data_IF_965372310084
#
_entry.id   IF_965372310084
#
_cell.length_a   1.000
_cell.length_b   1.000
_cell.length_c   1.000
_cell.angle_alpha   90.00
_cell.angle_beta   90.00
_cell.angle_gamma   90.00
#
_symmetry.space_group_name_H-M   'P 1'
#
loop_
_entity.id
_entity.type
_entity.pdbx_description
1 polymer ?
#
# COMPACT_ATOMS: atom_id res chain seq x y z
N UNK A 1 -20.34 0.13 -10.53
CA UNK A 1 -20.06 0.08 -10.09
C UNK A 1 -19.35 0.49 -9.56
N UNK A 2 -18.74 0.47 -9.23
CA UNK A 2 -18.14 -0.28 -8.62
C UNK A 2 -17.21 -0.11 -8.77
N UNK A 3 -16.63 -0.29 -8.38
CA UNK A 3 -16.04 -0.05 -8.47
C UNK A 3 -14.35 -0.30 -7.45
N UNK A 4 -14.11 -0.28 -7.93
CA UNK A 4 -12.88 -0.74 -6.91
C UNK A 4 -12.60 -0.55 -6.24
N UNK A 5 -12.15 -0.18 -5.65
CA UNK A 5 -11.57 0.56 -5.36
C UNK A 5 -9.97 -0.28 -5.06
N UNK A 6 -9.25 -0.65 -5.38
CA UNK A 6 -7.91 -1.02 -5.00
C UNK A 6 -6.83 0.19 -4.90
N UNK A 7 -7.29 0.85 -3.72
CA UNK A 7 -6.61 1.88 -3.43
C UNK A 7 -5.82 1.51 -1.98
N UNK A 8 -4.57 2.02 -2.19
CA UNK A 8 -4.10 1.86 -0.74
C UNK A 8 -3.76 2.59 -0.07
N UNK A 9 -3.32 2.91 1.22
CA UNK A 9 -2.25 3.68 1.93
C UNK A 9 -0.92 3.42 2.71
N UNK A 10 -0.21 3.67 2.32
CA UNK A 10 1.31 3.43 3.01
C UNK A 10 2.03 4.50 3.69
N UNK A 11 2.67 3.93 4.84
CA UNK A 11 3.51 4.62 5.43
C UNK A 11 4.98 5.35 4.46
N UNK A 12 5.32 6.49 4.99
CA UNK A 12 6.79 6.69 4.43
C UNK A 12 7.31 6.46 5.10
N UNK A 13 8.58 6.39 5.16
CA UNK A 13 10.05 6.66 5.77
C UNK A 13 10.03 7.36 7.35
N UNK A 14 8.90 8.59 7.18
CA UNK A 14 9.24 9.53 8.24
C UNK A 14 8.25 8.91 9.00
N UNK A 15 6.95 7.84 8.92
CA UNK A 15 5.89 7.15 9.57
C UNK A 15 4.47 8.14 9.13
N UNK A 16 4.64 8.58 7.59
CA UNK A 16 3.28 9.55 7.77
C UNK A 16 2.46 8.87 6.54
N UNK A 17 0.83 8.87 6.86
CA UNK A 17 0.46 8.10 5.56
C UNK A 17 0.69 8.92 4.20
N UNK A 18 0.77 7.70 3.10
CA UNK A 18 0.98 8.55 2.12
C UNK A 18 -0.48 7.49 1.10
N UNK A 19 -0.56 8.09 0.17
CA UNK A 19 -1.60 8.05 -1.09
C UNK A 19 -3.12 8.82 -0.85
N UNK A 20 -3.76 8.24 -1.54
CA UNK A 20 -3.98 6.43 -1.68
C UNK A 20 -3.29 6.70 -3.29
N UNK A 21 -2.50 5.40 -3.44
CA UNK A 21 -2.46 4.78 -4.49
C UNK A 21 -3.21 3.77 -5.11
N UNK A 22 -3.59 3.48 -6.51
CA UNK A 22 -3.55 2.76 -7.14
C UNK A 22 -2.72 1.35 -6.77
N UNK A 23 -3.62 0.04 -7.03
CA UNK A 23 -2.26 -1.16 -6.89
C UNK A 23 -1.88 -1.27 -7.84
N UNK A 24 -1.46 -0.94 -9.43
CA UNK A 24 -0.20 -0.84 -10.05
C UNK A 24 0.91 0.22 -9.45
N UNK A 25 0.45 1.02 -8.77
CA UNK A 25 1.58 2.09 -8.30
C UNK A 25 1.69 1.49 -6.89
N UNK A 26 1.24 1.07 -6.26
CA UNK A 26 1.70 0.36 -4.88
C UNK A 26 2.25 -0.75 -5.06
N UNK A 27 1.75 -1.57 -6.44
CA UNK A 27 3.62 -2.39 -7.08
C UNK A 27 4.71 -1.90 -7.39
N UNK A 28 4.53 -0.48 -8.20
CA UNK A 28 5.63 -0.31 -8.51
C UNK A 28 6.84 0.77 -7.58
N UNK A 29 5.85 0.86 -6.79
CA UNK A 29 6.85 1.47 -5.30
C UNK A 29 7.66 0.22 -4.43
N UNK A 30 7.00 -0.45 -4.50
CA UNK A 30 7.35 -2.11 -4.12
C UNK A 30 8.66 -2.37 -5.03
N UNK A 31 8.66 -2.38 -6.15
CA UNK A 31 9.80 -2.88 -6.64
C UNK A 31 10.52 -1.65 -7.01
N UNK A 32 10.24 -1.04 -6.74
CA UNK A 32 11.54 0.43 -6.68
C UNK A 32 12.10 0.63 -5.49
N UNK A 33 11.85 -0.37 -4.62
CA UNK A 33 12.34 -0.06 -3.05
C UNK A 33 11.54 1.32 -2.45
N UNK A 34 10.94 1.78 -2.78
CA UNK A 34 10.25 2.89 -1.84
C UNK A 34 9.81 2.73 -0.41
N UNK A 35 9.20 1.00 -1.16
CA UNK A 35 8.28 0.69 -0.20
C UNK A 35 8.87 -1.12 0.09
N UNK A 36 9.18 -1.55 1.11
CA UNK A 36 9.51 -2.69 1.53
C UNK A 36 8.28 -3.84 2.34
N UNK A 37 8.99 -4.91 1.97
CA UNK A 37 7.85 -6.03 3.06
C UNK A 37 7.66 -5.63 3.81
N UNK A 38 8.28 -4.73 5.09
CA UNK A 38 7.73 -4.31 6.28
C UNK A 38 7.49 -3.07 6.36
N UNK A 39 7.14 -2.49 5.19
CA UNK A 39 6.39 -0.72 4.97
C UNK A 39 5.17 -1.67 5.23
N UNK A 40 4.25 -0.34 6.20
CA UNK A 40 2.88 -0.87 6.46
C UNK A 40 2.18 0.01 5.42
N UNK A 41 1.03 -0.71 5.73
CA UNK A 41 -0.09 -0.49 4.24
C UNK A 41 -1.44 -0.89 4.66
N UNK A 42 -2.27 -0.58 4.10
CA UNK A 42 -3.40 -0.15 5.01
C UNK A 42 -4.49 -0.22 3.10
N UNK A 43 -5.46 -0.85 3.55
CA UNK A 43 -6.51 -0.51 2.47
C UNK A 43 -7.30 0.75 2.43
N UNK A 44 -7.66 1.07 1.80
CA UNK A 44 -8.10 2.62 1.34
C UNK A 44 -9.58 2.08 2.38
N UNK A 45 -10.32 2.53 3.41
CA UNK A 45 -11.72 2.16 3.96
C UNK A 45 -11.05 1.23 4.99
N UNK A 46 -10.18 0.28 4.97
CA UNK A 46 -9.98 -0.12 5.79
C UNK A 46 -9.03 0.44 7.33
N UNK A 47 -9.06 -0.29 8.70
CA UNK A 47 -8.47 0.82 9.51
C UNK A 47 -6.91 -0.22 9.95
N UNK A 48 -6.73 -1.16 9.37
CA UNK A 48 -6.13 -2.37 9.71
C UNK A 48 -4.94 -2.34 8.45
N UNK A 49 -3.62 -1.86 9.39
CA UNK A 49 -2.32 -1.58 9.06
C UNK A 49 -1.34 -3.14 9.50
N UNK A 50 -0.48 -3.39 7.73
CA UNK A 50 0.10 -4.53 8.02
C UNK A 50 1.02 -4.44 7.25
N UNK A 51 2.12 -4.99 7.32
CA UNK A 51 3.29 -5.28 6.63
C UNK A 51 2.65 -5.35 4.92
N UNK A 52 3.38 -5.05 3.92
CA UNK A 52 3.82 -5.23 2.97
C UNK A 52 3.33 -6.46 2.28
N UNK A 53 4.22 -7.29 3.04
CA UNK A 53 4.26 -8.54 2.72
C UNK A 53 2.98 -9.62 2.69
N UNK A 54 2.09 -9.20 3.43
CA UNK A 54 0.97 -9.60 3.67
C UNK A 54 -0.17 -9.41 3.03
N UNK A 55 -0.10 -8.62 1.80
CA UNK A 55 -0.37 -7.98 0.73
C UNK A 55 -0.10 -8.70 -0.14
N UNK A 56 -0.18 -10.17 -1.27
CA UNK A 56 0.49 -10.68 -2.03
C UNK A 56 -0.23 -9.78 -3.12
N UNK A 57 -0.83 -9.45 -3.19
CA UNK A 57 -1.30 -8.36 -5.15
C UNK A 57 -0.30 -7.27 -5.06
N UNK A 58 0.35 -6.86 -4.01
CA UNK A 58 1.81 -5.84 -4.08
C UNK A 58 3.39 -6.76 -3.95
N UNK A 59 2.94 -7.79 -3.73
CA UNK A 59 4.46 -7.96 -4.06
C UNK A 59 4.28 -9.30 -5.04
#
# INVERSE_FOLDING_TARGET
MSTQKNRYLYLSAEGEPRGPAWLGEMRRLYQSGEIGPESQVCREGDEDWGPARTFPEIT
#
